data_IF_292102722481
#
_entry.id   IF_292102722481
#
_cell.length_a   1.000
_cell.length_b   1.000
_cell.length_c   1.000
_cell.angle_alpha   90.00
_cell.angle_beta   90.00
_cell.angle_gamma   90.00
#
_symmetry.space_group_name_H-M   'P 1'
#
loop_
_entity.id
_entity.type
_entity.pdbx_description
1 polymer ?
#
# COMPACT_ATOMS: atom_id res chain seq x y z
N UNK A 1 20.32 26.02 0.49
CA UNK A 1 19.56 24.84 0.77
C UNK A 1 18.98 24.70 -0.56
N UNK A 2 19.02 23.67 -1.06
CA UNK A 2 18.44 22.55 -2.58
C UNK A 2 17.05 21.80 -1.73
N UNK A 3 15.89 22.58 -2.11
CA UNK A 3 14.87 21.38 -1.86
C UNK A 3 15.01 20.63 -3.19
N UNK A 4 15.24 19.11 -2.96
CA UNK A 4 14.86 18.57 -4.17
C UNK A 4 13.47 18.15 -4.19
N UNK A 5 12.61 19.09 -5.10
CA UNK A 5 11.39 18.68 -5.67
C UNK A 5 12.38 17.68 -6.81
N UNK A 6 11.29 16.13 -5.96
CA UNK A 6 11.20 15.32 -6.40
C UNK A 6 9.71 15.02 -7.12
N UNK A 7 10.28 15.24 -8.54
CA UNK A 7 8.63 15.23 -9.72
C UNK A 7 8.67 13.85 -9.64
N UNK A 8 7.45 13.32 -8.94
CA UNK A 8 6.59 12.22 -8.88
C UNK A 8 6.02 11.83 -10.23
N UNK A 9 6.57 10.73 -11.13
CA UNK A 9 5.86 11.05 -12.10
C UNK A 9 4.35 10.12 -12.50
N UNK A 10 3.58 10.74 -12.80
CA UNK A 10 1.93 9.59 -12.84
C UNK A 10 1.93 8.95 -13.87
N UNK A 11 1.38 7.92 -13.70
CA UNK A 11 1.11 7.21 -14.77
C UNK A 11 -0.30 6.67 -14.95
N UNK A 12 -1.32 6.75 -16.28
CA UNK A 12 -2.74 5.95 -16.29
C UNK A 12 -2.57 4.88 -16.78
N UNK A 13 -3.22 3.74 -16.04
CA UNK A 13 -3.27 2.63 -16.41
C UNK A 13 -5.13 2.17 -15.93
N UNK A 14 -5.43 1.48 -17.01
CA UNK A 14 -6.81 0.68 -16.25
C UNK A 14 -6.35 -0.26 -15.47
N UNK A 15 -7.21 -0.66 -14.11
CA UNK A 15 -7.77 -1.42 -13.23
C UNK A 15 -9.25 -1.84 -13.24
N UNK A 16 -8.79 -2.82 -12.94
CA UNK A 16 -10.38 -4.04 -12.62
C UNK A 16 -10.38 -4.58 -10.84
N UNK A 17 -11.14 -5.22 -10.01
CA UNK A 17 -11.16 -6.11 -9.40
C UNK A 17 -10.15 -7.15 -9.68
N UNK A 18 -10.36 -7.48 -10.78
CA UNK A 18 -9.07 -9.01 -10.97
C UNK A 18 -7.55 -8.41 -11.11
N UNK A 19 -6.93 -7.17 -11.63
CA UNK A 19 -6.27 -6.50 -11.61
C UNK A 19 -5.31 -6.89 -10.54
N UNK A 20 -6.42 -6.47 -9.05
CA UNK A 20 -5.69 -6.21 -8.28
C UNK A 20 -5.95 -7.30 -7.40
N UNK A 21 -6.91 -8.23 -7.33
CA UNK A 21 -7.19 -9.74 -6.77
C UNK A 21 -5.86 -10.07 -6.94
N UNK A 22 -5.58 -10.70 -8.52
CA UNK A 22 -4.33 -11.28 -8.93
C UNK A 22 -3.41 -11.02 -8.37
N UNK A 23 -3.14 -10.10 -8.38
CA UNK A 23 -1.90 -9.36 -7.93
C UNK A 23 -1.44 -9.94 -6.51
N UNK A 24 -2.26 -9.84 -5.79
CA UNK A 24 -2.72 -10.04 -4.05
C UNK A 24 -2.12 -11.76 -4.06
N UNK A 25 -3.19 -12.81 -5.23
CA UNK A 25 -3.24 -13.79 -4.79
C UNK A 25 -1.85 -14.69 -5.31
N UNK A 26 -1.03 -14.38 -5.99
CA UNK A 26 0.46 -14.72 -6.41
C UNK A 26 1.64 -13.72 -5.61
N UNK A 27 1.24 -14.64 -4.46
CA UNK A 27 2.01 -14.63 -2.78
C UNK A 27 3.44 -14.41 -3.36
N UNK A 28 3.96 -14.82 -4.04
CA UNK A 28 5.57 -14.89 -4.54
C UNK A 28 6.01 -13.54 -4.83
N UNK A 29 5.09 -12.95 -5.89
CA UNK A 29 5.49 -11.01 -6.21
C UNK A 29 4.31 -10.43 -4.72
N UNK A 30 3.70 -10.37 -4.55
CA UNK A 30 3.40 -9.42 -3.30
C UNK A 30 4.02 -9.96 -2.16
N UNK A 31 4.41 -10.60 -1.80
CA UNK A 31 5.50 -11.03 -0.32
C UNK A 31 6.91 -10.37 -0.80
N UNK A 32 7.59 -9.95 -2.20
CA UNK A 32 8.44 -9.45 -2.42
C UNK A 32 7.94 -8.39 -2.24
N UNK A 33 7.00 -7.38 -2.71
CA UNK A 33 6.41 -6.17 -3.04
C UNK A 33 6.09 -5.65 -1.65
N UNK A 34 5.45 -6.47 -0.63
CA UNK A 34 5.49 -6.13 0.94
C UNK A 34 6.79 -6.14 1.65
N UNK A 35 7.42 -6.54 1.74
CA UNK A 35 8.89 -6.80 2.40
C UNK A 35 9.64 -5.20 1.47
N UNK A 36 9.43 -4.84 0.09
CA UNK A 36 10.39 -4.13 -0.45
C UNK A 36 9.54 -2.53 0.28
N UNK A 37 7.90 -2.42 0.53
CA UNK A 37 7.33 -1.71 0.96
C UNK A 37 7.53 -1.21 2.41
N UNK A 38 7.73 -2.49 3.01
CA UNK A 38 8.20 -2.37 4.62
C UNK A 38 9.16 -1.74 4.98
N UNK A 39 10.31 -2.09 4.09
CA UNK A 39 11.96 -2.27 4.26
C UNK A 39 12.14 0.28 4.01
N UNK A 40 10.62 0.65 2.75
CA UNK A 40 10.42 1.91 3.04
C UNK A 40 10.41 2.74 4.71
N UNK A 41 9.65 1.72 5.26
CA UNK A 41 8.80 2.39 6.46
C UNK A 41 9.74 2.63 7.78
N UNK A 42 10.62 1.10 7.82
CA UNK A 42 11.37 0.61 8.70
C UNK A 42 12.82 1.46 8.34
N UNK A 43 12.90 2.53 8.40
CA UNK A 43 14.30 3.37 8.14
C UNK A 43 15.12 2.95 9.00
N UNK A 44 14.78 2.34 10.28
CA UNK A 44 16.06 2.29 11.39
C UNK A 44 16.89 0.58 11.37
N UNK A 45 15.58 -0.41 10.27
CA UNK A 45 15.71 -1.29 10.11
C UNK A 45 15.59 -2.41 11.63
N UNK A 46 14.93 -2.03 12.57
CA UNK A 46 14.35 -2.83 13.88
C UNK A 46 13.33 -3.88 13.23
N UNK A 47 12.82 -3.87 12.46
CA UNK A 47 12.16 -5.18 11.57
C UNK A 47 10.53 -5.29 12.54
N UNK A 48 10.47 -3.81 12.53
CA UNK A 48 8.86 -3.29 13.44
C UNK A 48 8.80 -2.17 13.01
N UNK A 49 7.32 -1.51 12.74
CA UNK A 49 7.15 -0.65 12.32
C UNK A 49 6.23 -0.08 14.19
N UNK A 50 6.33 1.09 14.29
CA UNK A 50 5.66 1.76 15.40
C UNK A 50 4.58 2.40 14.71
N UNK A 51 4.01 2.63 15.87
CA UNK A 51 2.94 3.71 15.76
C UNK A 51 2.49 5.13 14.91
N UNK A 52 3.79 5.43 15.13
CA UNK A 52 4.45 6.45 14.68
C UNK A 52 5.56 6.20 13.28
N UNK A 53 5.64 5.49 13.31
CA UNK A 53 6.03 5.04 11.86
C UNK A 53 5.48 4.60 10.96
N UNK A 54 4.55 4.23 11.42
CA UNK A 54 3.27 3.85 10.56
C UNK A 54 2.07 5.41 9.94
N UNK A 55 2.09 6.05 11.03
CA UNK A 55 1.44 7.08 11.07
C UNK A 55 2.07 8.12 9.51
N UNK A 56 3.68 7.82 10.22
CA UNK A 56 4.37 9.13 9.08
C UNK A 56 4.50 8.38 7.61
N UNK A 57 4.41 7.06 7.38
CA UNK A 57 4.85 6.94 6.34
C UNK A 57 3.64 5.84 5.44
N UNK A 58 2.90 5.41 6.07
CA UNK A 58 1.33 4.89 5.63
C UNK A 58 0.44 5.88 4.61
N UNK A 59 0.60 6.63 4.90
CA UNK A 59 -0.35 7.75 3.42
C UNK A 59 0.93 7.86 2.41
N UNK A 60 2.01 7.37 2.39
CA UNK A 60 2.92 7.47 1.40
C UNK A 60 3.16 6.34 0.74
N UNK A 61 3.12 5.16 1.19
CA UNK A 61 3.23 3.80 0.62
C UNK A 61 1.55 3.41 -0.40
N UNK A 62 0.40 3.82 0.10
CA UNK A 62 -1.05 4.17 -0.49
C UNK A 62 -1.03 5.22 -1.05
N UNK A 63 -0.40 5.86 -1.80
CA UNK A 63 -0.70 7.45 -2.46
C UNK A 63 -2.30 6.73 -3.78
N UNK A 64 -3.50 7.66 -3.39
CA UNK A 64 -4.72 8.01 -3.97
C UNK A 64 -6.15 6.71 -3.00
N UNK A 65 -5.40 5.96 -1.89
CA UNK A 65 -6.34 5.19 -1.47
C UNK A 65 -7.22 5.88 -0.04
N UNK A 66 -8.24 7.38 -0.74
CA UNK A 66 -8.63 7.71 -0.15
C UNK A 66 -8.07 8.72 1.44
N UNK A 67 -6.77 8.71 1.67
CA UNK A 67 -5.97 9.43 2.37
C UNK A 67 -5.61 10.67 2.01
N UNK A 68 -6.36 11.54 1.11
CA UNK A 68 -6.25 13.24 0.93
C UNK A 68 -7.34 13.64 1.75
N UNK A 69 -7.10 14.81 2.77
CA UNK A 69 -7.84 15.77 3.13
C UNK A 69 -8.73 15.19 4.44
N UNK A 70 -8.62 14.64 5.07
CA UNK A 70 -8.98 14.40 6.46
C UNK A 70 -8.70 14.97 8.03
N UNK A 71 -9.00 15.56 8.45
CA UNK A 71 -8.19 16.41 9.77
C UNK A 71 -7.26 15.37 10.64
N UNK A 72 -6.36 16.27 11.00
CA UNK A 72 -5.75 15.18 11.57
C UNK A 72 -5.58 13.97 12.92
N UNK A 73 -6.86 14.98 13.06
CA UNK A 73 -7.15 14.06 14.66
C UNK A 73 -8.12 12.72 13.73
N UNK A 74 -8.87 12.96 12.78
CA UNK A 74 -9.87 11.96 12.45
C UNK A 74 -8.48 10.98 11.87
N UNK A 75 -7.52 11.01 11.31
CA UNK A 75 -6.29 10.14 10.63
C UNK A 75 -5.61 9.63 11.82
N UNK A 76 -5.59 10.25 12.86
CA UNK A 76 -5.05 9.81 13.76
C UNK A 76 -5.48 8.20 14.29
N UNK A 77 -7.02 8.73 14.69
CA UNK A 77 -8.38 7.61 14.92
C UNK A 77 -7.77 6.67 14.53
N UNK A 78 -7.87 6.99 12.62
CA UNK A 78 -7.81 5.82 11.51
C UNK A 78 -6.51 4.54 11.74
N UNK A 79 -5.37 5.43 11.99
CA UNK A 79 -3.98 5.09 12.13
C UNK A 79 -4.03 3.82 13.50
N UNK A 80 -4.92 4.66 14.65
CA UNK A 80 -4.67 3.76 15.69
C UNK A 80 -5.12 2.74 15.62
N UNK A 81 -6.97 2.82 14.91
CA UNK A 81 -7.95 1.61 14.99
C UNK A 81 -7.36 0.39 14.17
N UNK A 82 -6.37 1.00 13.22
CA UNK A 82 -5.28 -0.33 11.91
C UNK A 82 -4.14 -0.43 13.17
N UNK A 83 -3.65 0.04 13.78
CA UNK A 83 -2.47 -0.53 14.36
C UNK A 83 -2.68 -1.36 15.37
N UNK A 84 -4.11 -0.96 16.36
CA UNK A 84 -4.51 -1.94 16.98
C UNK A 84 -4.93 -3.30 16.33
N UNK A 85 -5.53 -3.13 15.09
CA UNK A 85 -6.20 -4.60 14.60
C UNK A 85 -4.66 -5.39 14.22
N UNK A 86 -4.04 -5.05 13.41
CA UNK A 86 -2.92 -5.35 12.77
C UNK A 86 -1.58 -5.87 13.79
N UNK A 87 -1.29 -5.34 14.63
CA UNK A 87 -0.17 -5.53 16.25
C UNK A 87 -1.71 -6.96 16.09
N UNK A 88 -0.84 -8.28 16.15
CA UNK A 88 -2.35 -9.05 16.84
C UNK A 88 -1.50 -9.77 17.79
N UNK A 89 -0.05 -10.17 17.95
CA UNK A 89 0.53 -10.47 19.30
C UNK A 89 0.24 -8.87 20.19
N UNK A 90 0.42 -7.84 19.67
CA UNK A 90 0.28 -7.00 20.95
C UNK A 90 1.64 -6.60 21.40
N UNK A 91 2.59 -6.86 20.60
CA UNK A 91 3.93 -6.45 20.98
C UNK A 91 4.14 -5.08 21.13
N UNK A 92 3.19 -4.26 20.61
CA UNK A 92 3.77 -2.99 20.20
C UNK A 92 4.54 -2.42 18.85
N UNK A 93 4.64 -3.32 17.69
CA UNK A 93 5.17 -2.94 16.91
C UNK A 93 4.63 -4.08 15.44
N UNK A 94 4.05 -3.44 14.45
CA UNK A 94 3.68 -4.34 13.42
C UNK A 94 4.81 -4.67 12.65
N UNK A 95 5.09 -6.10 12.62
CA UNK A 95 6.22 -6.72 12.03
C UNK A 95 5.99 -6.98 10.69
N UNK A 96 6.76 -7.32 10.00
CA UNK A 96 7.05 -7.76 8.32
C UNK A 96 5.24 -8.86 7.55
N UNK A 97 5.20 -9.85 8.75
CA UNK A 97 3.83 -10.62 8.37
C UNK A 97 2.81 -10.04 8.90
N UNK A 98 3.00 -8.92 9.59
CA UNK A 98 1.25 -8.72 10.30
C UNK A 98 1.46 -7.28 9.10
N UNK A 99 2.20 -6.89 8.50
CA UNK A 99 2.56 -5.32 7.93
C UNK A 99 1.58 -6.46 6.45
N UNK A 100 2.05 -7.42 5.43
CA UNK A 100 2.16 -8.37 4.45
C UNK A 100 -0.21 -8.30 4.91
N UNK A 101 -0.07 -8.67 5.62
CA UNK A 101 -1.82 -8.64 5.91
C UNK A 101 -2.76 -7.62 5.82
N UNK A 102 -1.81 -6.17 6.48
CA UNK A 102 -2.25 -5.28 6.33
C UNK A 102 -2.62 -4.84 5.18
N UNK A 103 -1.51 -4.73 4.10
CA UNK A 103 -1.32 -4.53 2.56
C UNK A 103 -2.52 -5.34 1.80
N UNK A 104 -2.51 -6.74 1.96
CA UNK A 104 -3.75 -7.53 1.74
C UNK A 104 -5.17 -7.13 1.49
N UNK A 105 -5.11 -7.20 2.90
CA UNK A 105 -6.54 -6.88 3.40
C UNK A 105 -6.63 -5.18 2.62
N UNK A 106 -6.09 -4.11 2.47
CA UNK A 106 -6.38 -3.09 1.85
C UNK A 106 -6.21 -3.04 0.49
N UNK A 107 -5.58 -3.57 0.11
CA UNK A 107 -5.52 -4.10 -1.87
C UNK A 107 -7.16 -5.23 -2.07
N UNK A 108 -6.95 -5.54 -1.49
CA UNK A 108 -8.60 -6.75 -1.59
C UNK A 108 -9.82 -5.79 -0.81
N UNK A 109 -10.13 -4.78 -0.42
CA UNK A 109 -10.68 -3.65 -0.25
C UNK A 109 -10.54 -2.66 -1.05
N UNK A 110 -10.01 -2.16 -1.76
CA UNK A 110 -9.74 -1.56 -3.23
C UNK A 110 -10.17 -2.56 -4.47
N UNK A 111 -10.21 -3.60 -5.00
CA UNK A 111 -10.46 -4.37 -4.69
C UNK A 111 -12.03 -4.13 -5.21
N UNK A 112 -12.70 -4.79 -4.15
CA UNK A 112 -14.05 -4.61 -3.87
C UNK A 112 -14.73 -2.83 -4.01
N UNK A 113 -14.09 -2.23 -3.98
CA UNK A 113 -14.49 -0.72 -4.16
C UNK A 113 -14.55 -0.42 -5.53
N UNK A 114 -13.40 -1.02 -6.56
CA UNK A 114 -13.55 -0.55 -7.74
C UNK A 114 -14.20 -1.29 -8.55
N UNK A 115 -14.40 -2.79 -7.92
CA UNK A 115 -15.65 -3.62 -9.00
C UNK A 115 -14.84 -4.08 -10.08
N UNK A 116 -16.01 -4.78 -11.31
CA UNK A 116 -15.43 -5.91 -12.15
C UNK A 116 -15.30 -4.82 -13.69
N UNK A 117 -15.78 -3.79 -13.61
CA UNK A 117 -15.62 -2.89 -15.21
C UNK A 117 -14.25 -1.61 -14.45
N UNK A 118 -13.58 -2.27 -15.73
CA UNK A 118 -12.53 -0.91 -15.99
C UNK A 118 -12.40 0.30 -15.72
N UNK A 119 -11.57 1.00 -14.66
CA UNK A 119 -11.28 2.25 -14.51
C UNK A 119 -10.15 2.86 -14.80
N UNK A 120 -9.80 3.63 -15.71
CA UNK A 120 -8.86 4.41 -15.73
C UNK A 120 -8.21 4.92 -14.55
N UNK A 121 -7.49 5.35 -13.77
CA UNK A 121 -6.70 5.23 -12.30
C UNK A 121 -5.29 5.89 -12.54
N UNK A 122 -5.10 6.96 -12.08
CA UNK A 122 -3.72 8.01 -12.34
C UNK A 122 -3.05 7.29 -10.78
N UNK A 123 -1.71 6.65 -11.54
CA UNK A 123 -0.82 6.29 -10.53
C UNK A 123 0.29 6.67 -10.57
N UNK A 124 0.66 6.85 -9.15
CA UNK A 124 2.04 7.35 -9.01
C UNK A 124 3.05 6.08 -9.23
N UNK A 125 4.56 6.40 -9.63
CA UNK A 125 5.80 5.63 -10.08
C UNK A 125 5.99 4.79 -8.81
N UNK A 126 5.73 3.41 -8.69
CA UNK A 126 6.34 2.50 -8.23
C UNK A 126 4.91 2.35 -7.00
N UNK A 127 3.93 3.00 -7.21
CA UNK A 127 2.79 2.87 -6.38
C UNK A 127 2.79 1.39 -5.87
N UNK A 128 1.53 0.45 -5.48
CA UNK A 128 0.89 -0.55 -4.69
C UNK A 128 0.12 -1.02 -5.97
N UNK A 129 -0.97 -0.47 -6.31
CA UNK A 129 -1.78 -0.18 -7.89
C UNK A 129 -0.82 -0.25 -8.52
N UNK A 130 0.62 0.62 -8.85
CA UNK A 130 0.92 0.50 -10.56
C UNK A 130 1.23 -0.77 -10.48
N UNK A 131 1.86 -1.11 -9.21
CA UNK A 131 2.49 -3.24 -9.60
C UNK A 131 1.32 -3.57 -9.96
N UNK A 132 0.37 -3.71 -9.31
CA UNK A 132 -0.53 -4.87 -9.73
C UNK A 132 -1.37 -4.33 -11.20
N UNK A 133 -0.98 -3.41 -11.95
CA UNK A 133 -0.91 -3.12 -13.30
C UNK A 133 0.31 -4.14 -13.89
N UNK A 134 1.35 -3.61 -13.98
CA UNK A 134 2.60 -4.35 -14.21
C UNK A 134 2.38 -5.77 -14.53
N UNK A 135 2.25 -6.45 -13.35
CA UNK A 135 1.63 -7.81 -13.17
C UNK A 135 0.87 -8.29 -13.89
N UNK A 136 -0.65 -7.68 -14.18
CA UNK A 136 -1.72 -8.04 -15.15
C UNK A 136 -0.95 -8.04 -16.47
N UNK A 137 0.03 -6.62 -16.85
CA UNK A 137 0.13 -6.82 -18.10
C UNK A 137 1.37 -8.04 -18.39
N UNK A 138 2.04 -8.16 -17.31
CA UNK A 138 3.44 -8.76 -17.47
C UNK A 138 2.40 -10.39 -18.18
N UNK A 139 1.15 -10.89 -17.45
CA UNK A 139 0.37 -12.19 -17.16
C UNK A 139 -0.15 -11.70 -18.55
N UNK A 140 -0.79 -11.20 -19.38
CA UNK A 140 -1.63 -10.90 -20.80
C UNK A 140 -0.42 -11.06 -21.65
N UNK A 141 0.90 -10.42 -21.90
CA UNK A 141 2.14 -10.39 -22.47
C UNK A 141 2.65 -11.64 -22.91
N UNK A 142 2.16 -12.96 -22.00
CA UNK A 142 2.78 -13.93 -21.87
C UNK A 142 1.96 -15.53 -23.15
#
# INVERSE_FOLDING_TARGET
>A
MKTSSSSSTVVIHALNNLTVTRFVEDTTTFEKCSKECFGKLDVDGKGGLSREKLRAGFGKLLPGIGYVSQPKDEINVLHDAIFERFDADKNGVIDGQEFQTLLAETMLAVARGIGGSPVLVALEHGSLLMRAAEHEKARVCK
#
